data_IF_211718782057
#
_entry.id   IF_211718782057
#
_cell.length_a   1.000
_cell.length_b   1.000
_cell.length_c   1.000
_cell.angle_alpha   90.00
_cell.angle_beta   90.00
_cell.angle_gamma   90.00
#
_symmetry.space_group_name_H-M   'P 1'
#
loop_
_entity.id
_entity.type
_entity.pdbx_description
1 polymer ?
#
# COMPACT_ATOMS: atom_id res chain seq x y z
N UNK A 1 -30.25 -28.69 36.21
CA UNK A 1 -29.88 -27.61 36.42
C UNK A 1 -28.22 -28.10 36.41
N UNK A 2 -27.38 -26.66 36.14
CA UNK A 2 -27.81 -25.87 35.15
C UNK A 2 -26.44 -25.80 34.43
N UNK A 3 -26.24 -25.66 33.03
CA UNK A 3 -25.72 -24.87 31.91
C UNK A 3 -24.54 -24.55 31.45
N UNK A 4 -23.69 -24.77 30.90
CA UNK A 4 -22.99 -23.83 30.48
C UNK A 4 -21.43 -23.68 30.76
N UNK A 5 -20.70 -23.40 30.01
CA UNK A 5 -18.94 -22.37 29.66
C UNK A 5 -19.19 -22.57 28.40
N UNK A 6 -19.62 -21.71 27.86
CA UNK A 6 -18.82 -21.05 25.94
C UNK A 6 -17.95 -19.98 26.74
N UNK A 7 -16.80 -20.13 25.86
CA UNK A 7 -16.60 -19.20 25.60
C UNK A 7 -14.76 -19.47 24.54
N UNK A 8 -15.16 -19.18 23.32
CA UNK A 8 -14.20 -18.70 22.34
C UNK A 8 -13.83 -17.44 23.20
N UNK A 9 -12.51 -16.92 23.25
CA UNK A 9 -12.24 -15.49 22.90
C UNK A 9 -10.18 -15.62 22.13
N UNK A 10 -10.35 -15.27 21.08
CA UNK A 10 -9.02 -14.48 20.42
C UNK A 10 -8.61 -13.60 21.16
N UNK A 11 -7.59 -13.90 21.92
CA UNK A 11 -6.73 -12.64 22.41
C UNK A 11 -5.47 -13.36 22.77
N UNK A 12 -4.57 -13.09 21.66
CA UNK A 12 -2.82 -12.36 21.79
C UNK A 12 -2.07 -11.72 21.51
N UNK A 13 -2.72 -10.84 22.49
CA UNK A 13 -2.34 -9.42 22.51
C UNK A 13 -2.22 -7.98 21.99
N UNK A 14 -3.20 -7.19 22.41
CA UNK A 14 -2.79 -6.27 21.63
C UNK A 14 -2.06 -4.84 22.82
N UNK A 15 -0.64 -5.87 22.55
CA UNK A 15 0.33 -4.79 22.20
C UNK A 15 0.26 -3.55 21.71
N UNK A 16 0.27 -2.31 22.43
CA UNK A 16 -0.58 -0.76 22.03
C UNK A 16 0.22 -0.46 20.86
N UNK A 17 -0.34 -1.05 19.37
CA UNK A 17 0.22 -0.51 18.34
C UNK A 17 -0.47 0.58 18.06
N UNK A 18 1.14 1.86 17.88
CA UNK A 18 1.18 2.76 17.83
C UNK A 18 1.54 2.85 16.21
N UNK A 19 0.34 2.99 15.41
CA UNK A 19 0.39 3.13 13.67
C UNK A 19 1.65 4.23 13.75
N UNK A 20 1.46 5.53 14.41
CA UNK A 20 2.20 6.64 13.57
C UNK A 20 3.16 6.86 14.04
N UNK A 21 4.12 5.92 14.94
CA UNK A 21 4.98 5.37 15.39
C UNK A 21 5.71 4.88 14.69
N UNK A 22 5.06 3.83 14.06
CA UNK A 22 5.56 2.69 13.18
C UNK A 22 5.81 3.23 11.40
N UNK A 23 4.50 4.29 11.13
CA UNK A 23 4.38 5.28 9.96
C UNK A 23 5.70 6.25 10.40
N UNK A 24 6.35 6.68 11.72
CA UNK A 24 7.31 7.23 11.47
C UNK A 24 9.30 6.72 11.05
N UNK A 25 8.93 5.26 11.75
CA UNK A 25 10.28 4.65 11.78
C UNK A 25 10.26 4.25 10.07
N UNK A 26 9.06 4.11 9.52
CA UNK A 26 9.09 3.88 8.20
C UNK A 26 9.18 4.61 7.43
N UNK A 27 8.52 5.92 7.01
CA UNK A 27 9.48 7.11 6.66
C UNK A 27 10.48 8.11 6.76
N UNK A 28 11.09 7.41 7.92
CA UNK A 28 12.72 7.88 8.11
C UNK A 28 13.44 7.21 7.42
N UNK A 29 13.07 5.61 7.19
CA UNK A 29 13.93 4.84 6.11
C UNK A 29 13.88 5.33 4.93
N UNK A 30 13.09 6.24 4.18
CA UNK A 30 12.90 6.71 3.10
C UNK A 30 13.50 6.46 1.56
N UNK A 31 13.14 5.07 1.71
CA UNK A 31 12.98 3.57 1.12
C UNK A 31 11.66 3.37 0.65
N UNK A 32 10.80 3.87 0.67
CA UNK A 32 9.36 4.30 0.38
C UNK A 32 8.61 2.48 0.67
N UNK A 33 7.57 2.31 -0.66
CA UNK A 33 7.14 0.95 -0.48
C UNK A 33 8.03 0.20 -1.30
N UNK A 34 9.00 0.46 -2.57
CA UNK A 34 9.89 -0.22 -2.98
C UNK A 34 11.38 -0.84 -2.07
N UNK A 35 11.41 -0.45 -0.59
CA UNK A 35 12.17 -1.10 0.08
C UNK A 35 11.78 -2.18 0.84
N UNK A 36 10.05 -2.20 1.03
CA UNK A 36 9.76 -3.61 1.59
C UNK A 36 9.76 -4.63 0.28
N UNK A 37 9.80 -4.25 -0.74
CA UNK A 37 9.89 -5.37 -1.93
C UNK A 37 11.70 -5.94 -1.92
N UNK A 38 12.29 -4.99 -2.17
CA UNK A 38 14.15 -4.82 -1.95
C UNK A 38 14.71 -5.41 -0.99
N UNK A 39 14.00 -5.33 0.46
CA UNK A 39 14.04 -6.26 1.62
C UNK A 39 13.38 -7.61 1.59
N UNK A 40 12.66 -8.28 1.00
CA UNK A 40 12.02 -9.12 0.41
C UNK A 40 11.41 -9.47 2.24
N UNK A 41 10.24 -8.80 2.31
CA UNK A 41 9.55 -8.84 3.96
C UNK A 41 8.27 -9.68 3.23
N UNK A 42 8.52 -11.02 4.20
CA UNK A 42 7.78 -12.55 4.42
C UNK A 42 6.47 -11.73 4.93
N UNK A 43 5.84 -10.40 5.65
CA UNK A 43 5.05 -10.35 6.36
C UNK A 43 4.52 -8.46 6.00
N UNK A 44 3.18 -8.54 5.49
CA UNK A 44 2.79 -6.86 5.09
C UNK A 44 2.91 -5.66 6.51
N UNK A 45 3.52 -4.99 6.51
CA UNK A 45 3.34 -4.40 7.95
C UNK A 45 1.89 -3.66 8.26
N UNK A 46 1.59 -3.64 9.18
CA UNK A 46 0.44 -3.43 9.52
C UNK A 46 0.03 -1.91 9.17
N UNK A 47 0.86 -0.82 9.17
CA UNK A 47 0.60 0.31 8.78
C UNK A 47 -0.21 0.16 7.49
N UNK A 48 0.12 -0.85 6.46
CA UNK A 48 -0.55 -1.01 5.25
C UNK A 48 -1.88 -1.54 5.01
N UNK A 49 -2.04 -2.66 6.36
CA UNK A 49 -3.52 -2.85 6.09
C UNK A 49 -4.89 -2.27 6.38
N UNK A 50 -5.37 -2.06 5.48
CA UNK A 50 -6.74 -1.37 5.55
C UNK A 50 -7.75 -1.89 6.20
N UNK A 51 -8.65 -1.44 7.42
CA UNK A 51 -9.67 -2.16 8.13
C UNK A 51 -10.43 -2.95 7.00
N UNK A 52 -11.64 -4.02 7.32
CA UNK A 52 -12.08 -4.84 6.65
C UNK A 52 -13.45 -3.14 6.49
N UNK A 53 -13.85 -2.77 7.63
CA UNK A 53 -14.94 -1.78 8.12
C UNK A 53 -14.82 -0.62 6.34
N UNK A 54 -13.28 0.34 6.38
CA UNK A 54 -13.45 0.78 6.01
C UNK A 54 -13.31 0.54 4.09
N UNK A 55 -13.38 -0.71 3.98
CA UNK A 55 -13.73 -1.29 2.11
C UNK A 55 -14.54 -1.28 1.99
N UNK A 56 -15.55 -1.79 3.16
CA UNK A 56 -16.87 -1.92 3.00
C UNK A 56 -18.02 -0.79 2.87
N UNK A 57 -17.24 0.55 3.13
CA UNK A 57 -17.72 2.06 3.15
C UNK A 57 -17.77 2.25 1.64
N UNK A 58 -16.54 2.02 0.52
CA UNK A 58 -16.19 2.50 -0.57
C UNK A 58 -16.93 1.35 -2.03
N UNK A 59 -16.96 0.02 -1.10
CA UNK A 59 -17.39 -0.81 -2.19
C UNK A 59 -19.11 -0.29 -2.58
N UNK A 60 -20.01 0.57 -1.63
CA UNK A 60 -20.94 0.47 -2.29
C UNK A 60 -21.13 2.26 -2.65
N UNK A 61 -19.87 2.76 -3.51
CA UNK A 61 -19.58 3.39 -4.39
C UNK A 61 -19.65 3.23 -5.81
N UNK A 62 -21.04 2.61 -6.26
CA UNK A 62 -21.13 1.41 -7.68
C UNK A 62 -20.67 2.92 -8.99
N UNK A 63 -20.06 3.95 -9.07
CA UNK A 63 -19.88 4.20 -9.91
C UNK A 63 -18.72 4.35 -10.46
N UNK A 64 -17.59 4.57 -9.62
CA UNK A 64 -15.99 4.61 -9.43
C UNK A 64 -15.17 3.64 -10.54
N UNK A 65 -15.90 2.29 -11.39
CA UNK A 65 -15.05 1.66 -11.89
C UNK A 65 -15.94 1.66 -12.91
N UNK A 66 -16.17 3.08 -13.68
CA UNK A 66 -16.71 3.04 -15.41
C UNK A 66 -15.07 3.81 -15.79
N UNK A 67 -14.08 3.03 -16.89
CA UNK A 67 -13.25 3.39 -17.16
C UNK A 67 -13.35 3.49 -18.74
N UNK A 68 -14.07 4.49 -18.76
CA UNK A 68 -14.14 5.12 -20.57
C UNK A 68 -12.46 4.65 -21.48
N UNK A 69 -12.19 3.90 -21.90
CA UNK A 69 -10.93 3.97 -22.74
C UNK A 69 -10.59 5.50 -23.44
N UNK A 70 -9.61 6.21 -23.50
CA UNK A 70 -9.45 7.15 -23.87
C UNK A 70 -8.27 6.62 -25.43
N UNK A 71 -8.77 6.79 -26.79
CA UNK A 71 -8.09 6.06 -27.55
C UNK A 71 -7.92 7.50 -28.73
N UNK A 72 -6.77 7.19 -29.65
CA UNK A 72 -6.21 8.35 -30.47
C UNK A 72 -6.28 9.76 -30.00
N UNK A 73 -5.32 9.62 -29.03
CA UNK A 73 -5.46 10.73 -27.98
C UNK A 73 -4.45 11.29 -28.96
N UNK A 74 -3.63 11.39 -30.01
CA UNK A 74 -2.54 12.10 -30.86
C UNK A 74 -1.33 12.44 -30.26
N UNK A 75 -0.81 11.20 -29.00
CA UNK A 75 0.28 11.30 -28.59
C UNK A 75 0.77 10.00 -28.90
N UNK A 76 1.73 9.96 -29.35
CA UNK A 76 2.58 8.90 -30.04
C UNK A 76 3.43 8.33 -29.00
N UNK A 77 2.97 6.64 -29.30
CA UNK A 77 3.16 5.45 -28.71
C UNK A 77 4.74 5.61 -27.95
N UNK A 78 5.62 5.97 -28.44
CA UNK A 78 6.97 6.48 -28.40
C UNK A 78 7.38 7.46 -27.54
N UNK A 79 6.47 8.28 -27.19
CA UNK A 79 6.73 9.07 -26.27
C UNK A 79 6.30 8.03 -24.84
N UNK A 80 4.72 7.58 -24.48
CA UNK A 80 4.46 6.93 -23.52
C UNK A 80 5.52 6.13 -23.08
N UNK A 81 6.08 4.65 -24.14
CA UNK A 81 7.17 4.34 -24.19
C UNK A 81 8.40 4.93 -22.81
N UNK A 82 8.79 5.75 -24.07
CA UNK A 82 9.76 6.77 -23.16
C UNK A 82 9.74 6.85 -21.44
N UNK A 83 8.39 7.76 -21.15
CA UNK A 83 7.07 8.03 -20.29
C UNK A 83 7.81 6.83 -19.38
N UNK A 84 7.29 5.65 -19.90
CA UNK A 84 7.43 4.77 -18.51
C UNK A 84 8.34 4.15 -18.12
N UNK A 85 9.52 4.21 -19.25
CA UNK A 85 11.30 3.71 -19.28
C UNK A 85 11.51 4.84 -18.59
N UNK A 86 11.45 6.29 -18.54
CA UNK A 86 11.78 7.07 -17.68
C UNK A 86 10.98 7.09 -16.37
N UNK A 87 10.39 6.88 -15.86
CA UNK A 87 9.53 6.56 -14.61
C UNK A 87 10.02 5.12 -13.87
N UNK A 88 10.35 3.86 -14.32
CA UNK A 88 11.30 3.25 -14.38
C UNK A 88 12.63 2.63 -13.59
N UNK A 89 13.54 4.26 -14.97
CA UNK A 89 14.59 4.33 -14.32
C UNK A 89 14.97 5.49 -13.44
N UNK A 90 13.88 5.90 -12.75
CA UNK A 90 13.78 6.98 -11.79
C UNK A 90 13.98 6.11 -10.65
N UNK A 91 13.06 5.16 -10.89
CA UNK A 91 12.33 4.07 -9.28
C UNK A 91 13.83 3.13 -9.17
N UNK A 92 14.41 2.60 -10.32
CA UNK A 92 15.91 2.24 -10.06
C UNK A 92 16.72 2.70 -9.43
N UNK A 93 17.36 4.15 -9.42
CA UNK A 93 18.12 4.33 -8.41
C UNK A 93 18.60 4.01 -7.67
N UNK A 94 19.72 4.06 -6.60
CA UNK A 94 20.15 4.48 -5.50
C UNK A 94 19.12 5.49 -4.21
N UNK A 95 18.79 4.91 -3.39
CA UNK A 95 18.00 6.08 -2.22
C UNK A 95 18.21 7.44 -2.30
N UNK A 96 19.41 7.39 -1.88
CA UNK A 96 20.40 8.79 -1.83
C UNK A 96 20.60 9.49 -2.98
N UNK A 97 20.51 9.37 -4.79
CA UNK A 97 19.70 9.80 -5.63
C UNK A 97 18.38 10.12 -5.69
N UNK A 98 17.18 9.59 -5.12
CA UNK A 98 16.02 9.91 -4.95
C UNK A 98 16.03 10.58 -4.11
N UNK A 99 16.56 11.12 -3.05
CA UNK A 99 16.16 12.13 -1.74
C UNK A 99 16.71 13.50 -2.33
N UNK A 100 17.39 13.38 -3.42
CA UNK A 100 17.69 15.07 -3.98
C UNK A 100 17.01 15.58 -4.47
N UNK A 101 15.23 15.17 -4.76
CA UNK A 101 14.30 15.20 -5.38
C UNK A 101 13.33 15.35 -4.65
#
# INVERSE_FOLDING_TARGET
MVVSRGQESHAETVLEYDRIKELKAFDETKAGVKGLTDNAVAKVPKIFVRPAEELAEELNCRWADIQVPVVEHGIPVGVLEEMIEGVRLFHEQDVEAKKEF
#
